data_IF_935471856842
#
_entry.id   IF_935471856842
#
_cell.length_a   1.000
_cell.length_b   1.000
_cell.length_c   1.000
_cell.angle_alpha   90.00
_cell.angle_beta   90.00
_cell.angle_gamma   90.00
#
_symmetry.space_group_name_H-M   'P 1'
#
loop_
_entity.id
_entity.type
_entity.pdbx_description
1 polymer ?
#
# COMPACT_ATOMS: atom_id res chain seq x y z
N UNK A 1 12.58 24.91 -8.63
CA UNK A 1 12.94 24.18 -7.12
C UNK A 1 11.49 23.55 -7.07
N UNK A 2 11.28 21.77 -7.26
CA UNK A 2 9.97 21.67 -6.57
C UNK A 2 9.35 21.94 -5.31
N UNK A 3 8.08 22.40 -4.58
CA UNK A 3 7.96 22.11 -3.53
C UNK A 3 8.31 20.71 -2.82
N UNK A 4 8.43 20.65 -1.73
CA UNK A 4 8.80 19.59 -1.05
C UNK A 4 10.10 19.12 -0.68
N UNK A 5 10.39 18.49 0.19
CA UNK A 5 11.81 18.00 -0.12
C UNK A 5 12.39 16.50 -1.03
N UNK A 6 13.33 16.59 -1.44
CA UNK A 6 13.41 16.24 -3.18
C UNK A 6 14.20 14.52 -2.02
N UNK A 7 13.51 13.34 -3.20
CA UNK A 7 13.79 12.13 -2.77
C UNK A 7 15.44 11.37 -3.29
N UNK A 8 15.80 10.71 -2.38
CA UNK A 8 17.18 9.55 -2.19
C UNK A 8 17.00 8.94 -2.96
N UNK A 9 16.54 8.62 -3.89
CA UNK A 9 16.84 7.78 -5.01
C UNK A 9 16.96 8.20 -6.07
N UNK A 10 17.23 9.34 -6.36
CA UNK A 10 17.61 10.11 -7.57
C UNK A 10 16.84 10.18 -8.61
N UNK A 11 15.52 10.70 -8.23
CA UNK A 11 14.71 10.48 -9.30
C UNK A 11 13.89 12.26 -8.67
N UNK A 12 12.90 12.29 -9.86
CA UNK A 12 12.33 13.78 -9.46
C UNK A 12 10.78 13.91 -8.18
N UNK A 13 11.22 12.27 -8.02
CA UNK A 13 10.04 12.41 -6.73
C UNK A 13 10.42 12.80 -5.69
N UNK A 14 9.61 13.15 -4.47
CA UNK A 14 9.84 13.72 -3.24
C UNK A 14 10.26 12.99 -2.29
N UNK A 15 10.53 13.65 -0.93
CA UNK A 15 11.28 12.56 -0.43
C UNK A 15 10.27 11.22 0.18
N UNK A 16 8.86 11.99 0.39
CA UNK A 16 7.68 11.09 1.02
C UNK A 16 7.25 9.78 -0.09
N UNK A 17 7.20 10.44 -1.09
CA UNK A 17 7.16 9.56 -1.94
C UNK A 17 7.77 8.02 -2.86
N UNK A 18 9.60 8.47 -2.12
CA UNK A 18 10.49 7.44 -2.15
C UNK A 18 10.21 6.56 -0.57
N UNK A 19 9.94 7.34 0.20
CA UNK A 19 9.47 6.60 0.90
C UNK A 19 8.49 5.13 1.43
N UNK A 20 7.55 5.66 0.59
CA UNK A 20 6.59 5.04 0.81
C UNK A 20 6.58 3.41 -0.93
N UNK A 21 7.51 4.14 -1.89
CA UNK A 21 7.77 3.32 -2.78
C UNK A 21 8.91 1.98 -2.03
N UNK A 22 9.44 2.79 -1.18
CA UNK A 22 10.65 1.36 -0.93
C UNK A 22 9.73 0.81 0.80
N UNK A 23 8.55 1.16 0.92
CA UNK A 23 7.77 0.72 2.69
C UNK A 23 7.18 -0.17 1.80
N UNK A 24 6.44 -0.29 0.49
CA UNK A 24 5.69 -1.17 0.33
C UNK A 24 6.22 -2.84 -0.04
N UNK A 25 8.02 -2.29 -0.28
CA UNK A 25 8.62 -3.90 -0.48
C UNK A 25 8.50 -4.64 1.04
N UNK A 26 8.97 -3.03 1.98
CA UNK A 26 8.73 -4.19 3.39
C UNK A 26 7.44 -4.19 3.91
N UNK A 27 6.24 -4.26 2.89
CA UNK A 27 5.02 -4.53 3.56
C UNK A 27 5.11 -5.81 2.94
N UNK A 28 4.97 -5.75 1.62
CA UNK A 28 5.16 -7.35 1.39
C UNK A 28 5.97 -8.31 1.14
N UNK A 29 7.03 -8.50 1.66
CA UNK A 29 7.64 -9.40 3.04
C UNK A 29 7.23 -9.38 4.22
N UNK A 30 6.85 -8.45 5.06
CA UNK A 30 6.16 -8.75 5.78
C UNK A 30 4.74 -9.43 6.46
N UNK A 31 4.01 -9.27 4.91
CA UNK A 31 2.20 -9.48 4.83
C UNK A 31 2.77 -11.26 4.12
N UNK A 32 4.33 -11.38 3.53
CA UNK A 32 4.15 -12.75 3.03
C UNK A 32 4.98 -13.75 4.53
N UNK A 33 5.82 -13.17 5.12
CA UNK A 33 6.26 -13.35 6.78
C UNK A 33 4.68 -13.40 7.42
N UNK A 34 3.77 -12.90 7.63
CA UNK A 34 2.75 -13.04 8.11
C UNK A 34 1.89 -14.40 7.66
N UNK A 35 1.73 -14.73 6.52
CA UNK A 35 1.48 -16.00 5.91
C UNK A 35 1.65 -16.70 6.24
N UNK A 36 2.98 -17.07 5.90
CA UNK A 36 3.99 -17.91 6.65
C UNK A 36 3.58 -18.49 8.13
N UNK A 37 3.68 -17.72 9.15
CA UNK A 37 3.45 -17.68 10.57
C UNK A 37 1.70 -17.97 11.08
N UNK A 38 1.22 -17.83 10.23
CA UNK A 38 -0.08 -18.55 10.10
C UNK A 38 -0.52 -20.04 9.70
N UNK A 39 0.13 -20.14 8.36
CA UNK A 39 -0.34 -21.65 8.11
C UNK A 39 1.11 -22.34 8.48
N UNK A 40 2.34 -22.24 8.28
CA UNK A 40 3.44 -22.99 8.67
C UNK A 40 3.95 -23.12 10.18
N UNK A 41 4.40 -22.09 10.76
CA UNK A 41 4.25 -22.05 12.39
C UNK A 41 3.23 -22.34 13.16
N UNK A 42 1.88 -21.89 12.32
CA UNK A 42 0.16 -22.03 13.65
C UNK A 42 0.53 -21.06 14.72
N UNK A 43 1.25 -20.11 14.02
CA UNK A 43 1.66 -18.92 15.42
C UNK A 43 0.46 -17.64 15.34
N UNK A 44 -0.72 -18.07 15.49
CA UNK A 44 -1.71 -16.88 15.48
C UNK A 44 -1.51 -15.83 15.97
N UNK A 45 -1.12 -15.98 17.46
CA UNK A 45 -1.02 -14.90 18.16
C UNK A 45 0.74 -13.76 17.36
N UNK A 46 1.49 -14.48 16.89
CA UNK A 46 2.49 -13.22 16.22
C UNK A 46 1.94 -13.17 15.01
N UNK A 47 1.07 -13.54 14.27
CA UNK A 47 0.12 -13.44 12.81
C UNK A 47 -0.48 -12.07 13.31
N UNK A 48 -1.63 -12.36 14.36
CA UNK A 48 -2.25 -11.12 14.57
C UNK A 48 -1.85 -9.96 15.12
N UNK A 49 -0.10 -9.36 15.85
CA UNK A 49 0.40 -8.56 16.12
C UNK A 49 1.10 -8.21 15.06
N UNK A 50 1.43 -8.95 14.11
CA UNK A 50 2.25 -8.15 12.98
C UNK A 50 0.62 -7.28 12.34
N UNK A 51 0.24 -7.79 12.02
CA UNK A 51 -0.60 -7.56 11.12
C UNK A 51 -1.57 -6.35 11.70
N UNK A 52 -1.86 -6.21 13.02
CA UNK A 52 -2.48 -4.76 13.84
C UNK A 52 -0.99 -3.85 13.75
N UNK A 53 0.02 -4.19 13.74
CA UNK A 53 1.50 -3.68 13.82
C UNK A 53 1.23 -2.82 12.65
N UNK A 54 1.46 -3.61 11.48
CA UNK A 54 1.36 -3.06 9.87
C UNK A 54 0.12 -2.71 9.68
N UNK A 55 -0.50 -2.80 10.07
CA UNK A 55 -2.08 -1.81 9.96
C UNK A 55 -1.82 -0.11 10.71
N UNK A 56 -1.32 -0.39 11.50
CA UNK A 56 -0.97 0.99 12.46
C UNK A 56 -0.22 1.96 11.87
N UNK A 57 1.38 1.05 11.51
CA UNK A 57 1.96 1.83 10.68
C UNK A 57 1.49 2.50 9.24
N UNK A 58 0.75 1.42 8.72
CA UNK A 58 0.43 1.96 7.63
C UNK A 58 -0.77 2.76 7.31
N UNK A 59 -1.37 2.93 8.35
CA UNK A 59 -2.52 3.78 8.43
C UNK A 59 -1.86 5.64 8.84
N UNK A 60 -0.31 5.42 9.78
CA UNK A 60 0.02 6.52 10.34
C UNK A 60 0.66 6.88 8.55
N UNK A 61 1.42 5.94 7.65
CA UNK A 61 2.02 6.71 6.91
C UNK A 61 1.48 6.79 5.66
N UNK A 62 -0.21 6.64 5.44
CA UNK A 62 -0.91 6.53 4.21
C UNK A 62 -1.16 8.28 4.94
N UNK A 63 -1.71 8.45 5.83
CA UNK A 63 -2.33 9.59 6.72
C UNK A 63 -1.20 10.95 6.39
N UNK A 64 0.08 10.27 6.93
CA UNK A 64 0.90 11.53 6.38
C UNK A 64 1.49 11.45 5.05
N UNK A 65 1.60 10.72 4.03
CA UNK A 65 1.59 10.68 2.84
C UNK A 65 0.32 11.68 2.12
N UNK A 66 -0.52 11.59 2.48
CA UNK A 66 -1.99 12.14 1.82
C UNK A 66 -1.69 13.53 2.34
N UNK A 67 -1.01 14.43 3.52
CA UNK A 67 -1.00 15.34 4.22
C UNK A 67 0.23 15.85 3.01
N UNK A 68 1.25 15.21 3.02
CA UNK A 68 2.04 15.53 1.85
C UNK A 68 2.00 16.11 0.62
N UNK A 69 1.37 15.37 0.26
CA UNK A 69 0.52 15.33 -1.21
C UNK A 69 -1.01 16.41 -1.29
N UNK A 70 -1.29 17.01 -0.04
CA UNK A 70 -2.02 18.04 -0.17
C UNK A 70 -1.76 19.59 0.33
N UNK A 71 -0.19 19.44 0.36
CA UNK A 71 0.77 20.91 0.67
C UNK A 71 1.30 20.64 -0.02
N UNK A 72 2.39 19.44 -0.33
CA UNK A 72 3.37 20.21 -2.02
C UNK A 72 3.14 19.33 -3.34
N UNK A 73 2.19 18.68 -3.16
CA UNK A 73 1.41 17.60 -4.66
C UNK A 73 2.61 17.15 -5.33
N UNK A 74 2.42 16.71 -6.05
CA UNK A 74 3.42 15.93 -6.91
C UNK A 74 3.25 16.13 -8.82
N UNK A 75 2.10 16.77 -9.04
CA UNK A 75 1.93 17.03 -10.42
C UNK A 75 3.61 17.77 -11.12
N UNK A 76 4.11 18.98 -10.54
CA UNK A 76 5.08 19.67 -11.13
C UNK A 76 6.22 18.76 -11.28
N UNK A 77 6.61 17.83 -10.13
CA UNK A 77 7.79 16.78 -10.38
C UNK A 77 7.69 16.08 -11.76
N UNK A 78 6.42 15.68 -11.86
CA UNK A 78 6.06 14.25 -12.93
C UNK A 78 5.83 15.45 -14.34
N UNK A 79 5.50 16.76 -14.65
CA UNK A 79 5.78 17.15 -15.73
C UNK A 79 6.55 16.55 -16.91
N UNK A 80 7.88 16.89 -16.63
CA UNK A 80 8.94 16.63 -17.16
C UNK A 80 8.49 14.97 -17.55
N UNK A 81 7.72 14.27 -17.38
CA UNK A 81 7.68 12.91 -17.97
C UNK A 81 7.24 12.96 -19.33
N UNK A 82 7.75 11.96 -20.16
CA UNK A 82 6.96 11.98 -21.34
C UNK A 82 5.61 10.91 -21.55
N UNK A 83 4.86 10.85 -20.58
CA UNK A 83 3.72 9.85 -20.30
C UNK A 83 3.14 10.99 -19.28
N UNK A 84 3.51 11.79 -19.28
CA UNK A 84 2.31 13.01 -18.24
C UNK A 84 1.39 13.59 -19.01
N UNK A 85 1.32 13.84 -20.59
CA UNK A 85 0.51 13.87 -21.57
C UNK A 85 0.46 15.46 -21.62
N UNK A 86 -0.38 15.91 -22.68
CA UNK A 86 -0.62 17.71 -22.99
C UNK A 86 -2.15 17.83 -22.12
N UNK A 87 -2.97 16.80 -21.83
CA UNK A 87 -3.92 16.98 -21.33
C UNK A 87 -4.03 15.62 -20.59
N UNK A 88 -4.01 16.54 -19.16
CA UNK A 88 -4.03 15.80 -18.15
C UNK A 88 -5.16 14.40 -17.73
N UNK A 89 -6.26 14.35 -18.60
CA UNK A 89 -6.68 13.31 -18.34
C UNK A 89 -6.48 11.67 -19.42
N UNK A 90 -5.72 12.06 -20.30
CA UNK A 90 -5.42 11.22 -21.26
C UNK A 90 -3.82 10.16 -21.20
N UNK A 91 -2.86 11.33 -20.20
CA UNK A 91 -1.56 11.21 -19.90
C UNK A 91 -1.15 9.32 -19.38
N UNK A 92 -0.50 8.64 -19.57
CA UNK A 92 -0.19 7.29 -19.39
C UNK A 92 -0.14 7.20 -17.53
N UNK A 93 0.58 8.36 -17.20
CA UNK A 93 1.06 8.85 -15.57
C UNK A 93 -0.78 8.75 -15.11
N UNK A 94 -2.11 9.69 -15.58
CA UNK A 94 -2.94 9.32 -14.67
C UNK A 94 -3.73 8.52 -14.82
N UNK A 95 -3.43 7.64 -15.73
CA UNK A 95 -4.13 6.10 -15.88
C UNK A 95 -3.62 5.58 -15.19
N UNK A 96 -2.27 5.29 -14.87
CA UNK A 96 -1.71 4.34 -13.66
C UNK A 96 -2.10 5.36 -12.67
N UNK A 97 -2.06 6.57 -12.47
CA UNK A 97 -2.96 6.69 -11.06
C UNK A 97 -4.30 6.17 -10.78
N UNK A 98 -5.44 6.42 -11.63
CA UNK A 98 -6.10 6.09 -11.01
C UNK A 98 -6.83 4.62 -11.06
N UNK A 99 -5.67 3.88 -12.16
CA UNK A 99 -5.82 2.48 -11.69
C UNK A 99 -4.95 2.26 -9.99
N UNK A 100 -4.20 2.93 -9.52
CA UNK A 100 -3.54 2.53 -8.57
C UNK A 100 -4.63 3.27 -7.32
N UNK A 101 -5.32 4.19 -7.92
CA UNK A 101 -6.30 4.58 -6.59
C UNK A 101 -7.27 3.71 -6.06
N UNK A 102 -7.92 2.92 -7.66
CA UNK A 102 -8.62 1.80 -7.66
C UNK A 102 -8.59 0.74 -5.85
N UNK A 103 -7.38 0.21 -6.51
CA UNK A 103 -6.38 -0.91 -5.22
C UNK A 103 -5.98 0.06 -4.13
N UNK A 104 -5.44 0.70 -3.90
CA UNK A 104 -5.06 2.11 -3.09
C UNK A 104 -6.44 2.07 -1.80
N UNK A 105 -7.11 2.47 -2.71
CA UNK A 105 -8.59 3.02 -1.18
C UNK A 105 -9.22 1.51 -1.23
N UNK A 106 -9.74 0.39 -1.73
CA UNK A 106 -9.95 -1.11 -1.75
C UNK A 106 -9.37 -1.55 -1.04
N UNK A 107 -7.82 -1.61 -0.91
CA UNK A 107 -6.88 -2.29 0.07
C UNK A 107 -7.57 -1.70 1.47
N UNK A 108 -7.56 -1.12 2.05
CA UNK A 108 -7.31 -0.50 3.44
C UNK A 108 -8.60 -0.65 4.24
N UNK A 109 -10.33 -0.45 2.80
CA UNK A 109 -11.41 -1.03 3.63
C UNK A 109 -11.53 -2.76 4.13
N UNK A 110 -11.25 -3.03 2.83
CA UNK A 110 -11.08 -4.62 3.07
C UNK A 110 -10.08 -5.00 4.03
N UNK A 111 -8.74 -4.38 4.07
CA UNK A 111 -8.18 -5.50 4.95
C UNK A 111 -8.70 -4.58 6.65
N UNK A 112 -9.42 -3.48 6.90
CA UNK A 112 -9.89 -3.44 8.03
C UNK A 112 -11.39 -4.00 8.52
N UNK A 113 -11.69 -4.40 6.97
CA UNK A 113 -12.89 -5.47 7.57
C UNK A 113 -12.64 -7.00 7.90
N UNK A 114 -11.14 -7.38 7.85
CA UNK A 114 -10.60 -8.32 7.60
C UNK A 114 -10.51 -8.64 8.99
N UNK A 115 -9.72 -7.84 9.67
CA UNK A 115 -8.88 -7.66 11.08
C UNK A 115 -10.13 -7.13 12.00
N UNK A 116 -10.87 -6.56 11.50
CA UNK A 116 -12.17 -6.14 12.38
C UNK A 116 -13.32 -7.88 12.76
N UNK A 117 -13.03 -8.19 11.82
CA UNK A 117 -13.79 -9.21 11.68
C UNK A 117 -13.07 -10.52 12.57
N UNK A 118 -11.81 -10.54 12.52
CA UNK A 118 -10.86 -11.51 13.29
C UNK A 118 -11.19 -11.26 14.69
N UNK A 119 -10.74 -9.93 15.13
CA UNK A 119 -10.72 -9.36 16.28
C UNK A 119 -12.21 -9.84 17.03
N UNK A 120 -13.12 -9.87 16.54
CA UNK A 120 -14.82 -10.35 17.10
C UNK A 120 -14.93 -11.77 17.20
N UNK A 121 -14.36 -12.40 16.22
CA UNK A 121 -14.78 -14.13 16.04
C UNK A 121 -13.89 -15.16 16.06
N UNK A 122 -12.65 -14.35 16.20
CA UNK A 122 -11.77 -15.68 16.24
C UNK A 122 -11.43 -15.81 18.15
N UNK A 123 -11.44 -16.50 18.93
CA UNK A 123 -11.05 -16.69 20.48
C UNK A 123 -10.16 -16.29 21.00
N UNK A 124 -9.95 -15.75 22.35
CA UNK A 124 -8.35 -15.16 23.03
C UNK A 124 -8.01 -16.43 23.58
N UNK A 125 -7.06 -17.34 23.57
CA UNK A 125 -6.20 -17.01 22.38
C UNK A 125 -6.34 -17.29 21.05
N UNK A 126 -5.72 -16.57 20.09
CA UNK A 126 -6.34 -16.63 18.94
C UNK A 126 -5.65 -18.21 18.02
N UNK A 127 -7.01 -19.19 17.97
CA UNK A 127 -7.33 -20.54 17.40
C UNK A 127 -8.17 -20.63 16.05
N UNK A 128 -7.97 -21.83 15.18
CA UNK A 128 -9.10 -22.38 14.43
C UNK A 128 -10.37 -21.76 15.15
N UNK A 129 -11.65 -21.43 14.35
CA UNK A 129 -13.06 -21.29 14.40
C UNK A 129 -13.64 -21.57 13.23
N UNK A 130 -15.18 -21.69 13.47
CA UNK A 130 -15.83 -21.78 12.06
C UNK A 130 -15.56 -20.20 11.22
N UNK A 131 -14.95 -18.90 11.70
CA UNK A 131 -14.83 -18.06 10.96
C UNK A 131 -13.70 -18.06 10.39
N UNK A 132 -12.55 -19.50 10.27
CA UNK A 132 -11.40 -19.80 9.72
C UNK A 132 -11.87 -19.58 8.06
N UNK A 133 -12.48 -20.29 7.60
CA UNK A 133 -12.78 -20.36 6.21
C UNK A 133 -12.81 -18.94 5.52
N UNK A 134 -13.86 -18.05 6.05
CA UNK A 134 -14.37 -16.84 5.35
C UNK A 134 -12.84 -15.67 5.42
N UNK A 135 -12.42 -15.91 6.84
CA UNK A 135 -11.21 -15.74 7.52
C UNK A 135 -10.06 -15.77 6.27
N UNK A 136 -10.21 -16.53 5.96
CA UNK A 136 -8.54 -16.97 4.84
C UNK A 136 -9.26 -16.43 2.90
N UNK A 137 -10.56 -16.78 3.30
CA UNK A 137 -11.21 -16.38 1.66
C UNK A 137 -10.49 -14.41 1.55
N UNK A 138 -11.03 -14.34 2.71
CA UNK A 138 -10.97 -12.01 2.74
C UNK A 138 -9.87 -11.91 3.09
N UNK A 139 -8.67 -12.61 3.49
CA UNK A 139 -7.66 -12.49 4.12
C UNK A 139 -6.45 -12.29 2.84
N UNK A 140 -6.72 -12.98 2.04
CA UNK A 140 -6.21 -13.89 0.46
C UNK A 140 -6.84 -12.43 -0.92
N UNK A 141 -7.84 -12.20 -0.47
CA UNK A 141 -8.32 -11.19 -1.16
C UNK A 141 -7.33 -9.45 -0.52
N UNK A 142 -7.38 -9.31 0.35
CA UNK A 142 -6.86 -8.44 0.97
C UNK A 142 -5.24 -8.48 0.90
N UNK A 143 -4.85 -9.78 0.60
CA UNK A 143 -2.93 -9.69 0.29
C UNK A 143 -2.94 -9.86 -1.31
N UNK A 144 -3.98 -9.78 -2.24
CA UNK A 144 -3.49 -9.95 -3.23
C UNK A 144 -3.91 -8.20 -3.83
N UNK A 145 -4.89 -7.58 -3.03
CA UNK A 145 -5.28 -6.37 -3.22
C UNK A 145 -4.10 -5.40 -3.01
N UNK A 146 -3.31 -5.68 -2.14
CA UNK A 146 -2.39 -4.99 -1.70
C UNK A 146 -0.91 -5.21 -2.41
N UNK A 147 -1.00 -6.68 -2.95
CA UNK A 147 0.38 -6.72 -3.92
C UNK A 147 -0.43 -6.00 -5.16
N UNK A 148 -1.49 -5.53 -5.63
CA UNK A 148 -1.39 -4.75 -6.55
C UNK A 148 -1.58 -3.47 -6.44
N UNK A 149 -1.66 -2.96 -5.16
CA UNK A 149 -1.49 -1.25 -4.47
C UNK A 149 0.05 -1.48 -4.95
N UNK A 150 0.87 -2.06 -4.60
CA UNK A 150 2.15 -2.44 -4.69
C UNK A 150 2.66 -1.74 -6.03
N UNK A 151 2.49 -2.65 -6.75
CA UNK A 151 2.59 -3.15 -8.20
C UNK A 151 2.07 -1.87 -9.20
N UNK A 152 0.51 -1.74 -8.57
CA UNK A 152 0.57 -0.34 -9.70
C UNK A 152 0.78 1.23 -9.14
N UNK A 153 0.92 1.08 -7.68
CA UNK A 153 1.64 2.39 -7.07
C UNK A 153 3.78 2.13 -7.63
N UNK A 154 4.11 1.29 -7.68
CA UNK A 154 5.45 1.66 -8.69
C UNK A 154 5.35 1.65 -10.40
N UNK A 155 4.78 1.49 -10.54
CA UNK A 155 4.34 1.69 -12.08
C UNK A 155 4.03 3.55 -12.26
N UNK A 156 3.38 3.84 -11.33
CA UNK A 156 3.02 5.00 -11.88
C UNK A 156 3.92 6.29 -11.17
N UNK A 157 4.98 5.59 -10.25
CA UNK A 157 6.10 5.96 -9.57
C UNK A 157 7.01 6.00 -10.99
N UNK A 158 7.18 5.18 -11.55
CA UNK A 158 8.20 4.72 -12.88
C UNK A 158 7.88 6.15 -14.03
N UNK A 159 6.54 5.78 -14.25
CA UNK A 159 6.13 6.51 -15.59
C UNK A 159 5.95 8.07 -14.47
N UNK A 160 6.00 8.52 -13.77
CA UNK A 160 5.45 9.97 -13.29
C UNK A 160 7.40 10.73 -13.11
N UNK A 161 8.06 9.46 -12.60
CA UNK A 161 9.37 10.33 -12.01
C UNK A 161 10.62 10.01 -12.44
N UNK A 162 10.75 8.73 -12.77
CA UNK A 162 11.54 8.27 -13.51
C UNK A 162 12.34 8.18 -15.34
N UNK A 163 10.78 7.29 -15.87
CA UNK A 163 11.26 7.55 -17.18
C UNK A 163 11.20 9.02 -17.49
N UNK A 164 12.26 9.20 -18.59
CA UNK A 164 13.17 10.36 -19.03
C UNK A 164 13.11 10.47 -20.77
#
# INVERSE_FOLDING_TARGET
>A
MYPGIDGFLGTRASLMLDIVVVAMVFILALMALSIWLSRGRRSFQRHKWLQLGLATVLAITVTLFEVDMRINGWRERAQASPYFGTNEAHGAVFTALYVHLVFAVSVPLVWAGVIAAALWRFPRPPAPAAHSRTHRLWGWIAAIDMALTAVTGWIFYWLAFVAS
#
